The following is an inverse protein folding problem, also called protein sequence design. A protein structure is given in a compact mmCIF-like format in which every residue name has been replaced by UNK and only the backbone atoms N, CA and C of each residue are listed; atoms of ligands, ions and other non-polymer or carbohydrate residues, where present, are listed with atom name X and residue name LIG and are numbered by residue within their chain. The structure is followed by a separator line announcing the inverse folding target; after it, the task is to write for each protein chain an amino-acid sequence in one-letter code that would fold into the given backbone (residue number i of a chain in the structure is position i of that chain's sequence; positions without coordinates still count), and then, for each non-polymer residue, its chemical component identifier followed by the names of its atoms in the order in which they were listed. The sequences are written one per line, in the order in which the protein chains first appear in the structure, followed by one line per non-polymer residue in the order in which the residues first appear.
data_IF_539053304762
#
_entry.id   IF_539053304762
#
_cell.length_a   1.000
_cell.length_b   1.000
_cell.length_c   1.000
_cell.angle_alpha   90.00
_cell.angle_beta   90.00
_cell.angle_gamma   90.00
#
_symmetry.space_group_name_H-M   'P 1'
#
loop_
_entity.id
_entity.type
_entity.pdbx_description
1 polymer ?
#
# COMPACT_ATOMS: atom_id res chain seq x y z
N UNK A 1 37.58 -35.54 56.92
CA UNK A 1 36.13 -36.40 56.48
C UNK A 1 36.27 -35.74 55.65
N UNK A 2 35.48 -36.19 54.97
CA UNK A 2 34.94 -36.98 53.65
C UNK A 2 33.51 -36.66 53.49
N UNK A 3 33.49 -35.84 52.31
CA UNK A 3 32.20 -35.82 52.09
C UNK A 3 32.05 -35.57 50.13
N UNK A 4 32.95 -36.85 49.33
CA UNK A 4 32.93 -36.70 48.13
C UNK A 4 31.46 -36.77 47.71
N UNK A 5 31.59 -35.51 46.53
CA UNK A 5 31.12 -35.41 45.15
C UNK A 5 29.75 -37.00 44.74
N UNK A 6 28.75 -36.51 44.20
CA UNK A 6 28.35 -37.53 43.39
C UNK A 6 27.26 -36.75 42.79
N UNK A 7 27.66 -35.63 41.91
CA UNK A 7 26.92 -35.34 40.67
C UNK A 7 28.01 -35.03 39.08
N UNK A 8 27.75 -35.98 38.71
CA UNK A 8 28.38 -36.63 37.26
C UNK A 8 27.57 -37.86 36.37
N UNK A 9 26.96 -36.55 35.14
CA UNK A 9 26.19 -37.70 34.00
C UNK A 9 24.79 -37.01 33.88
N UNK A 10 24.26 -36.04 33.71
CA UNK A 10 22.95 -35.77 33.14
C UNK A 10 24.13 -35.28 31.52
N UNK A 11 23.71 -36.38 30.99
CA UNK A 11 24.34 -36.65 29.47
C UNK A 11 22.67 -35.49 29.05
N UNK A 12 23.18 -34.38 27.87
CA UNK A 12 21.59 -33.82 27.19
C UNK A 12 21.18 -35.30 26.53
N UNK A 13 20.08 -35.18 26.75
CA UNK A 13 19.21 -36.15 25.88
C UNK A 13 19.02 -35.24 24.80
N UNK A 14 19.80 -35.37 23.91
CA UNK A 14 19.32 -34.88 22.46
C UNK A 14 18.12 -35.77 22.11
N UNK A 15 17.39 -34.72 22.24
CA UNK A 15 15.72 -35.04 21.32
C UNK A 15 16.26 -34.78 20.22
N UNK A 16 16.27 -36.53 19.34
CA UNK A 16 16.48 -36.80 18.05
C UNK A 16 14.44 -36.26 17.46
N UNK A 17 14.22 -35.09 17.76
CA UNK A 17 12.88 -34.82 17.07
C UNK A 17 12.77 -35.62 15.50
N UNK A 18 12.67 -36.72 15.29
CA UNK A 18 12.13 -37.59 14.21
C UNK A 18 11.12 -36.61 13.97
N UNK A 19 11.45 -35.55 12.97
CA UNK A 19 10.17 -34.70 12.57
C UNK A 19 8.97 -35.13 12.58
N UNK A 20 7.80 -35.14 13.26
CA UNK A 20 6.21 -35.19 13.81
C UNK A 20 5.94 -33.94 12.67
N UNK A 21 5.68 -34.86 11.26
CA UNK A 21 4.65 -33.67 10.93
C UNK A 21 3.95 -32.97 11.70
N UNK A 22 3.85 -31.82 11.45
CA UNK A 22 2.84 -30.64 12.28
C UNK A 22 1.80 -31.39 12.11
N UNK A 23 1.28 -31.87 11.01
CA UNK A 23 0.05 -32.02 10.46
C UNK A 23 0.06 -33.54 10.10
N UNK A 24 -1.11 -34.31 9.84
CA UNK A 24 -1.21 -35.54 9.37
C UNK A 24 -1.20 -35.94 8.17
N UNK A 25 -0.92 -34.65 7.46
CA UNK A 25 -0.97 -35.05 6.05
C UNK A 25 -0.21 -33.66 5.06
N UNK A 26 1.23 -34.12 4.03
CA UNK A 26 1.99 -33.26 3.61
C UNK A 26 1.32 -32.40 3.07
N UNK A 27 -0.29 -32.41 2.36
CA UNK A 27 -1.00 -32.17 1.67
C UNK A 27 -1.42 -30.65 2.49
N UNK A 28 -2.13 -30.88 3.41
CA UNK A 28 -2.44 -30.23 4.42
C UNK A 28 -1.54 -29.01 4.68
N UNK A 29 -0.18 -29.39 5.12
CA UNK A 29 1.03 -29.11 5.58
C UNK A 29 1.43 -28.11 4.79
N UNK A 30 1.56 -28.44 3.32
CA UNK A 30 1.76 -27.38 1.91
C UNK A 30 0.67 -26.58 2.29
N UNK A 31 -0.46 -26.28 1.92
CA UNK A 31 -1.37 -25.62 1.99
C UNK A 31 -1.52 -24.78 2.85
N UNK A 32 -0.83 -24.92 4.53
CA UNK A 32 -1.13 -24.30 5.22
C UNK A 32 0.35 -23.11 5.73
N UNK A 33 1.42 -23.79 5.10
CA UNK A 33 2.68 -23.24 4.65
C UNK A 33 2.64 -22.11 4.02
N UNK A 34 1.81 -22.38 2.65
CA UNK A 34 1.82 -21.08 1.71
C UNK A 34 1.05 -20.16 1.81
N UNK A 35 -0.19 -20.44 2.75
CA UNK A 35 -1.38 -19.61 3.40
C UNK A 35 -0.74 -18.55 3.77
N UNK A 36 -0.02 -18.98 5.14
CA UNK A 36 0.67 -18.20 6.10
C UNK A 36 1.81 -17.53 5.68
N UNK A 37 2.08 -17.42 4.32
CA UNK A 37 2.84 -16.56 3.82
C UNK A 37 2.81 -15.43 3.44
N UNK A 38 1.31 -15.07 3.28
CA UNK A 38 0.44 -13.95 3.33
C UNK A 38 0.49 -13.06 4.42
N UNK A 39 0.59 -11.77 4.35
CA UNK A 39 0.83 -10.65 5.06
C UNK A 39 0.16 -11.12 6.03
N UNK A 40 0.05 -11.16 7.50
CA UNK A 40 -1.41 -10.93 8.43
C UNK A 40 -1.89 -12.27 8.59
N UNK A 41 -0.96 -13.40 8.07
CA UNK A 41 -2.15 -15.03 8.31
C UNK A 41 -1.02 -15.43 8.77
N UNK A 42 -1.15 -15.54 10.26
CA UNK A 42 -0.58 -16.61 10.71
C UNK A 42 -0.82 -17.97 10.60
N UNK A 43 -0.55 -19.56 10.90
CA UNK A 43 -0.20 -20.27 10.68
C UNK A 43 -1.57 -21.17 11.02
N UNK A 44 -2.06 -20.90 12.28
CA UNK A 44 -3.43 -21.11 13.03
C UNK A 44 -4.39 -20.67 11.94
N UNK A 45 -4.41 -19.23 11.47
CA UNK A 45 -5.30 -18.98 10.50
C UNK A 45 -5.35 -19.59 9.24
N UNK A 46 -4.16 -19.66 8.40
CA UNK A 46 -3.90 -20.67 7.71
C UNK A 46 -4.31 -21.94 7.59
N UNK A 47 -4.44 -22.82 9.09
CA UNK A 47 -4.96 -23.75 9.02
C UNK A 47 -6.08 -23.60 8.96
N UNK A 48 -6.82 -22.93 9.56
CA UNK A 48 -8.54 -22.39 9.35
C UNK A 48 -8.82 -22.21 8.22
N UNK A 49 -7.77 -21.61 7.22
CA UNK A 49 -8.87 -21.74 5.42
C UNK A 49 -8.14 -22.66 5.24
N UNK A 50 -7.48 -23.56 5.30
CA UNK A 50 -7.04 -25.13 4.00
C UNK A 50 -7.97 -25.75 4.68
N UNK A 51 -8.54 -26.35 5.96
CA UNK A 51 -9.84 -26.85 6.52
C UNK A 51 -11.14 -26.28 6.13
N UNK A 52 -10.86 -25.22 5.94
CA UNK A 52 -12.60 -24.63 5.04
C UNK A 52 -12.67 -25.11 3.81
N UNK A 53 -11.39 -24.90 2.86
CA UNK A 53 -11.00 -24.87 1.75
C UNK A 53 -11.48 -26.51 1.29
N UNK A 54 -11.01 -27.36 2.05
CA UNK A 54 -11.31 -28.67 2.03
C UNK A 54 -12.87 -29.61 2.19
N UNK A 55 -13.59 -28.38 2.92
CA UNK A 55 -15.01 -28.87 3.30
C UNK A 55 -16.12 -27.86 2.09
N UNK A 56 -15.34 -27.42 1.02
CA UNK A 56 -16.08 -26.89 -0.19
C UNK A 56 -15.53 -28.04 -1.61
N UNK A 57 -17.08 -27.45 -1.80
CA UNK A 57 -16.57 -28.71 -3.27
C UNK A 57 -15.18 -28.51 -4.20
N UNK A 58 -14.59 -28.86 -5.07
CA UNK A 58 -13.32 -28.97 -5.57
C UNK A 58 -13.37 -27.34 -6.82
N UNK A 59 -14.87 -27.25 -7.10
CA UNK A 59 -15.07 -25.53 -7.92
C UNK A 59 -14.60 -24.60 -7.20
N UNK A 60 -14.76 -24.61 -5.87
CA UNK A 60 -14.36 -23.55 -4.93
C UNK A 60 -12.72 -23.22 -5.35
N UNK A 61 -11.94 -24.28 -5.28
CA UNK A 61 -10.47 -24.63 -4.85
C UNK A 61 -9.76 -24.19 -6.57
N UNK A 62 -10.18 -24.62 -7.48
CA UNK A 62 -10.52 -24.19 -8.84
C UNK A 62 -10.41 -22.89 -8.90
N UNK A 63 -11.72 -22.09 -8.60
CA UNK A 63 -11.78 -20.65 -9.32
C UNK A 63 -11.03 -20.20 -8.06
N UNK A 64 -10.46 -19.91 -6.99
CA UNK A 64 -9.66 -19.44 -5.82
C UNK A 64 -8.40 -19.65 -6.92
N UNK A 65 -7.81 -20.39 -7.36
CA UNK A 65 -6.77 -20.57 -7.54
C UNK A 65 -6.37 -19.99 -9.13
N UNK A 66 -7.12 -20.26 -10.16
CA UNK A 66 -7.60 -19.35 -10.88
C UNK A 66 -7.46 -18.45 -11.20
N UNK A 67 -8.43 -17.82 -10.09
CA UNK A 67 -8.29 -16.12 -10.13
C UNK A 67 -6.78 -15.48 -8.99
N UNK A 68 -5.85 -16.35 -8.90
CA UNK A 68 -4.83 -16.35 -8.10
C UNK A 68 -3.70 -15.96 -9.39
N UNK A 69 -3.58 -16.69 -10.03
CA UNK A 69 -3.18 -17.19 -11.38
C UNK A 69 -2.98 -16.20 -12.26
N UNK A 70 -4.69 -15.80 -12.62
CA UNK A 70 -4.92 -14.73 -13.32
C UNK A 70 -4.45 -13.18 -13.05
N UNK A 71 -4.62 -12.90 -11.74
CA UNK A 71 -4.55 -11.83 -11.32
C UNK A 71 -3.10 -11.47 -11.07
N UNK A 72 -1.94 -12.63 -11.31
CA UNK A 72 -0.52 -12.09 -10.90
C UNK A 72 0.13 -12.15 -12.63
N UNK A 73 -0.23 -12.72 -13.34
CA UNK A 73 -0.02 -13.21 -15.31
C UNK A 73 -0.68 -12.03 -15.85
N UNK A 74 -2.22 -11.92 -15.84
CA UNK A 74 -2.63 -10.93 -16.82
C UNK A 74 -2.80 -9.26 -16.74
N UNK A 75 -2.32 -8.94 -15.26
CA UNK A 75 -2.68 -7.72 -14.37
C UNK A 75 -1.43 -6.81 -15.20
N UNK A 76 -1.49 -5.59 -15.82
CA UNK A 76 -0.65 -4.84 -16.07
C UNK A 76 -1.11 -3.19 -15.27
N UNK A 77 0.36 -2.34 -16.13
CA UNK A 77 -0.15 -1.00 -15.19
C UNK A 77 -0.62 -0.47 -16.03
N UNK A 78 -1.41 0.95 -16.02
CA UNK A 78 -1.72 1.44 -17.18
C UNK A 78 -0.64 2.45 -17.95
N UNK A 79 -0.31 2.53 -18.81
CA UNK A 79 1.00 2.93 -19.62
C UNK A 79 0.76 4.73 -19.45
N UNK A 80 0.12 5.26 -18.96
CA UNK A 80 -0.62 6.81 -18.29
C UNK A 80 -0.28 6.90 -17.02
N UNK A 81 -0.87 6.45 -16.39
CA UNK A 81 -1.13 6.86 -15.09
C UNK A 81 -0.42 6.01 -13.82
N UNK A 82 -0.35 4.68 -14.50
CA UNK A 82 0.88 3.65 -13.64
C UNK A 82 -0.04 3.09 -12.43
N UNK A 83 -1.21 2.91 -12.79
CA UNK A 83 -2.36 2.24 -11.61
C UNK A 83 -2.71 0.86 -12.20
N UNK A 84 -2.82 -0.08 -11.59
CA UNK A 84 -3.29 -1.29 -11.54
C UNK A 84 -4.64 -1.19 -12.88
N UNK A 85 -4.29 -2.22 -13.96
CA UNK A 85 -5.28 -2.04 -15.35
C UNK A 85 -5.38 -3.29 -15.73
N UNK A 86 -6.26 -3.96 -16.45
CA UNK A 86 -6.68 -5.23 -17.39
C UNK A 86 -6.36 -4.63 -18.44
N UNK A 87 -5.98 -3.66 -18.77
CA UNK A 87 -5.81 -3.21 -20.55
C UNK A 87 -4.53 -1.97 -20.37
N UNK A 88 -3.77 -1.44 -21.25
CA UNK A 88 -2.85 -0.56 -21.47
C UNK A 88 -3.33 0.74 -20.99
N UNK A 89 -4.44 1.15 -20.81
CA UNK A 89 -5.52 2.25 -19.98
C UNK A 89 -6.55 1.76 -19.01
N UNK A 90 -6.49 2.20 -17.87
CA UNK A 90 -7.50 2.11 -16.67
C UNK A 90 -8.21 2.50 -17.36
N UNK A 91 -9.46 1.96 -16.72
CA UNK A 91 -11.05 2.77 -16.58
C UNK A 91 -11.16 4.05 -16.54
N UNK A 92 -10.24 5.18 -15.69
CA UNK A 92 -10.34 5.86 -15.17
C UNK A 92 -9.30 6.75 -16.61
N UNK A 93 -8.38 6.53 -16.97
CA UNK A 93 -7.65 7.44 -18.28
C UNK A 93 -8.54 7.19 -19.25
N UNK A 94 -9.62 5.73 -19.61
CA UNK A 94 -10.00 5.89 -20.57
C UNK A 94 -11.20 6.65 -20.72
N UNK A 95 -11.77 7.50 -19.43
CA UNK A 95 -12.71 7.78 -19.19
C UNK A 95 -13.04 9.65 -19.70
N UNK A 96 -13.23 9.85 -21.18
CA UNK A 96 -13.66 10.94 -21.53
C UNK A 96 -14.28 11.60 -20.50
N UNK A 97 -15.09 11.69 -19.49
CA UNK A 97 -15.61 12.49 -18.57
C UNK A 97 -14.98 13.45 -17.24
N UNK A 98 -13.56 12.64 -17.16
CA UNK A 98 -12.39 13.33 -16.65
C UNK A 98 -12.02 14.03 -17.06
N UNK A 99 -11.53 15.11 -15.74
CA UNK A 99 -10.72 15.91 -15.92
C UNK A 99 -9.35 16.01 -16.22
N UNK A 100 -8.85 15.23 -17.15
CA UNK A 100 -7.56 15.39 -18.12
C UNK A 100 -6.38 16.87 -17.63
N UNK A 101 -6.89 17.73 -17.17
CA UNK A 101 -6.24 18.80 -17.11
C UNK A 101 -5.38 18.62 -15.26
N UNK A 102 -5.99 17.93 -14.81
CA UNK A 102 -5.99 17.56 -12.86
C UNK A 102 -5.21 15.93 -12.46
N UNK A 103 -4.13 16.48 -12.44
CA UNK A 103 -3.52 15.29 -11.91
C UNK A 103 -3.84 15.13 -10.59
N UNK A 104 -4.20 13.92 -9.70
CA UNK A 104 -3.71 13.49 -8.39
C UNK A 104 -2.90 12.39 -8.19
N UNK A 105 -1.51 12.84 -7.56
CA UNK A 105 -0.96 12.09 -7.53
C UNK A 105 -0.42 11.63 -6.00
N UNK A 106 -0.69 9.94 -6.15
CA UNK A 106 -0.77 9.36 -4.71
C UNK A 106 0.54 7.98 -4.73
N UNK A 107 0.78 7.72 -3.27
CA UNK A 107 1.87 6.67 -3.79
C UNK A 107 1.71 5.27 -4.45
N UNK A 108 0.31 4.55 -3.83
CA UNK A 108 -0.31 3.48 -4.51
C UNK A 108 -1.65 3.11 -5.23
N UNK A 109 -1.97 2.03 -5.51
CA UNK A 109 -3.56 1.84 -5.54
C UNK A 109 -4.52 1.94 -5.16
N UNK A 110 -4.28 1.89 -3.44
CA UNK A 110 -4.91 1.69 -2.52
C UNK A 110 -5.50 3.47 -2.57
N UNK A 111 -4.37 4.12 -2.34
CA UNK A 111 -4.87 5.73 -2.43
C UNK A 111 -6.07 5.72 -3.43
N UNK A 112 -5.54 5.91 -5.04
CA UNK A 112 -6.65 5.40 -6.00
C UNK A 112 -7.97 5.04 -5.68
N UNK A 113 -8.62 4.04 -4.67
CA UNK A 113 -9.74 3.46 -4.55
C UNK A 113 -9.97 4.42 -3.71
N UNK A 114 -9.65 4.74 -2.65
CA UNK A 114 -9.65 5.53 -1.18
C UNK A 114 -10.41 6.83 -1.76
N UNK A 115 -9.57 7.43 -2.89
CA UNK A 115 -10.28 8.50 -3.15
C UNK A 115 -11.37 8.24 -4.29
N UNK A 116 -11.05 7.52 -5.34
CA UNK A 116 -12.42 7.54 -5.85
C UNK A 116 -13.96 6.71 -5.21
N UNK A 117 -13.79 6.07 -3.82
CA UNK A 117 -14.51 5.95 -3.18
C UNK A 117 -15.80 6.92 -1.97
N UNK A 118 -14.26 8.47 -2.21
CA UNK A 118 -15.35 9.63 -1.90
C UNK A 118 -16.26 10.54 -2.91
N UNK A 119 -16.54 10.30 -4.14
CA UNK A 119 -17.11 10.73 -5.48
C UNK A 119 -16.82 11.80 -5.56
N UNK A 120 -15.59 12.28 -4.86
CA UNK A 120 -15.45 14.24 -5.15
C UNK A 120 -14.34 14.48 -5.61
N UNK A 121 -13.65 13.29 -6.48
CA UNK A 121 -12.65 14.10 -7.25
C UNK A 121 -12.82 13.31 -8.74
N UNK A 122 -12.76 14.45 -9.83
CA UNK A 122 -12.80 13.80 -11.54
C UNK A 122 -11.95 14.16 -12.12
N UNK A 123 -11.12 14.46 -11.61
CA UNK A 123 -9.36 14.59 -12.40
C UNK A 123 -9.03 12.80 -12.63
N UNK A 124 -7.80 13.02 -13.17
CA UNK A 124 -7.02 11.53 -13.30
C UNK A 124 -5.87 12.03 -12.25
N UNK A 125 -5.33 10.08 -12.05
CA UNK A 125 -4.26 10.21 -11.62
C UNK A 125 -2.80 9.64 -11.90
N UNK A 126 -2.08 10.04 -10.82
CA UNK A 126 -0.81 9.29 -11.44
C UNK A 126 -0.07 8.74 -9.96
N UNK A 127 -0.01 7.35 -9.90
CA UNK A 127 0.30 6.43 -8.88
C UNK A 127 2.04 6.29 -9.10
N UNK A 128 2.52 6.65 -8.12
CA UNK A 128 4.39 6.66 -7.86
C UNK A 128 5.01 5.44 -7.65
N UNK A 129 4.21 4.66 -7.11
CA UNK A 129 4.60 3.09 -6.84
C UNK A 129 5.70 3.52 -5.64
N UNK A 130 5.12 4.30 -4.61
CA UNK A 130 5.96 4.28 -3.47
C UNK A 130 6.52 5.82 -3.00
N UNK A 131 7.31 5.74 -1.89
CA UNK A 131 7.56 7.08 -1.49
C UNK A 131 9.24 7.41 -1.70
N UNK A 132 9.95 8.08 -2.00
CA UNK A 132 11.54 8.31 -1.56
C UNK A 132 11.72 8.17 -0.14
N UNK A 133 12.44 6.53 -0.23
CA UNK A 133 12.92 6.11 1.29
C UNK A 133 14.20 5.81 1.18
N UNK A 134 15.50 6.41 1.50
CA UNK A 134 16.48 5.93 1.19
C UNK A 134 16.87 5.00 2.23
N UNK A 135 16.61 4.81 3.01
CA UNK A 135 16.41 3.51 4.46
C UNK A 135 16.08 2.21 3.64
N UNK A 136 15.04 2.11 2.85
CA UNK A 136 14.85 1.13 2.25
C UNK A 136 15.22 1.40 0.66
N UNK A 137 16.07 2.01 0.52
CA UNK A 137 17.03 2.09 -0.78
C UNK A 137 16.22 2.01 -2.02
N UNK A 138 14.96 3.02 -2.04
CA UNK A 138 14.12 3.38 -3.06
C UNK A 138 14.51 5.08 -2.83
N UNK A 139 14.79 5.07 -4.26
CA UNK A 139 15.31 7.29 -4.57
C UNK A 139 14.09 7.04 -6.06
N UNK A 140 14.57 8.34 -5.90
CA UNK A 140 13.36 9.04 -7.14
C UNK A 140 13.37 8.03 -8.55
N UNK A 141 14.51 7.54 -9.25
CA UNK A 141 14.24 6.67 -10.27
C UNK A 141 14.05 5.28 -10.19
N UNK A 142 13.57 4.68 -8.96
CA UNK A 142 12.40 3.63 -8.86
C UNK A 142 11.02 3.65 -8.71
N UNK A 143 11.06 5.56 -8.85
CA UNK A 143 9.53 5.72 -8.87
C UNK A 143 9.22 6.27 -10.12
N UNK A 144 7.94 6.12 -10.36
CA UNK A 144 7.38 6.77 -11.41
C UNK A 144 7.34 8.32 -12.08
N UNK A 145 8.08 9.16 -10.99
CA UNK A 145 8.26 10.46 -11.27
C UNK A 145 8.97 11.36 -12.42
N UNK A 146 9.67 10.62 -12.95
CA UNK A 146 10.06 11.32 -14.21
C UNK A 146 8.78 10.89 -15.35
N UNK A 147 7.73 9.74 -15.39
CA UNK A 147 6.63 10.00 -16.40
C UNK A 147 5.94 11.09 -15.64
N UNK A 148 5.85 11.66 -14.64
CA UNK A 148 5.28 12.76 -13.63
C UNK A 148 5.47 13.66 -14.87
N UNK A 149 6.67 13.97 -14.72
CA UNK A 149 7.28 15.49 -15.21
C UNK A 149 7.12 15.65 -16.73
N UNK A 150 7.49 14.20 -17.43
CA UNK A 150 6.96 14.45 -18.87
C UNK A 150 5.57 14.91 -19.17
N UNK A 151 4.75 14.19 -18.55
CA UNK A 151 3.50 14.45 -18.19
C UNK A 151 2.98 15.41 -18.40
N UNK A 152 3.55 16.12 -17.58
CA UNK A 152 3.47 17.52 -16.86
C UNK A 152 3.67 18.70 -18.04
N UNK A 153 4.51 18.46 -18.76
CA UNK A 153 5.73 19.37 -19.77
C UNK A 153 4.74 19.13 -21.18
N UNK A 154 4.36 17.89 -21.51
CA UNK A 154 3.24 17.45 -22.27
C UNK A 154 2.20 17.57 -22.87
N UNK A 155 0.98 17.59 -21.21
CA UNK A 155 -0.10 17.37 -21.27
C UNK A 155 -1.12 18.58 -20.95
N UNK A 156 0.27 19.93 -20.77
CA UNK A 156 -0.54 21.65 -20.53
C UNK A 156 -1.46 21.22 -18.91
N UNK A 157 -0.84 20.07 -18.19
CA UNK A 157 -1.70 19.98 -16.89
C UNK A 157 -1.67 21.40 -16.11
N UNK A 158 -3.20 21.67 -15.50
CA UNK A 158 -3.34 22.90 -14.87
C UNK A 158 -3.30 22.41 -13.67
N UNK A 159 -3.42 21.66 -12.80
CA UNK A 159 -3.22 21.61 -11.87
C UNK A 159 -2.43 19.95 -11.32
N UNK A 160 -2.21 20.29 -10.08
CA UNK A 160 -1.27 18.47 -9.87
C UNK A 160 -1.49 19.13 -7.88
N UNK A 161 -2.46 18.07 -7.96
CA UNK A 161 -2.85 17.80 -6.22
C UNK A 161 -1.82 16.58 -5.78
N UNK A 162 -0.83 17.09 -5.11
CA UNK A 162 -0.55 15.81 -4.31
C UNK A 162 -0.48 15.69 -2.92
N UNK A 163 -1.14 13.96 -2.88
CA UNK A 163 -1.64 13.22 -2.29
C UNK A 163 -1.06 12.53 -1.63
N UNK A 164 0.30 12.37 -1.34
CA UNK A 164 1.32 11.72 -0.79
C UNK A 164 0.80 11.43 0.89
N UNK A 165 1.39 10.50 1.81
CA UNK A 165 1.18 10.21 3.00
C UNK A 165 2.17 11.69 3.49
N UNK A 166 1.24 11.77 4.99
CA UNK A 166 1.75 12.85 5.55
C UNK A 166 2.57 12.50 6.89
N UNK A 167 4.32 11.67 5.78
CA UNK A 167 5.26 11.03 6.97
C UNK A 167 6.32 11.96 6.20
N UNK A 168 7.41 11.84 6.78
CA UNK A 168 8.84 12.30 6.51
C UNK A 168 9.08 12.30 5.32
N UNK A 169 9.27 11.00 4.54
CA UNK A 169 9.13 10.64 3.52
C UNK A 169 8.01 11.04 2.16
N UNK A 170 7.06 11.09 2.75
CA UNK A 170 5.88 11.17 1.76
C UNK A 170 6.39 12.85 1.65
N UNK A 171 6.55 13.98 2.54
CA UNK A 171 6.46 15.02 2.79
C UNK A 171 7.95 15.74 2.01
N UNK A 172 9.32 14.63 1.85
CA UNK A 172 10.37 14.41 0.95
C UNK A 172 10.09 14.23 -0.45
N UNK A 173 8.97 13.12 -0.52
CA UNK A 173 8.62 13.25 -2.06
C UNK A 173 8.04 14.52 -2.40
N UNK A 174 7.20 14.57 -2.25
CA UNK A 174 6.13 16.07 -2.32
C UNK A 174 7.09 17.24 -2.59
N UNK A 175 7.86 17.64 -1.79
CA UNK A 175 9.29 18.32 -2.01
C UNK A 175 10.11 18.21 -3.30
N UNK A 176 10.54 17.13 -3.49
CA UNK A 176 11.10 16.68 -4.55
C UNK A 176 10.36 17.30 -6.03
N UNK A 177 9.18 16.41 -5.84
CA UNK A 177 8.47 16.78 -7.28
C UNK A 177 8.06 18.02 -7.34
N UNK A 178 7.99 18.54 -5.90
CA UNK A 178 7.49 20.11 -6.18
C UNK A 178 8.67 20.81 -7.16
N UNK A 179 10.09 20.55 -6.54
CA UNK A 179 11.01 21.33 -7.09
C UNK A 179 11.27 21.02 -8.98
N UNK A 180 10.77 19.51 -9.20
CA UNK A 180 11.18 19.48 -10.66
C UNK A 180 9.83 19.98 -11.37
N UNK A 181 9.21 20.43 -11.15
CA UNK A 181 7.59 20.61 -11.68
C UNK A 181 7.53 22.38 -11.36
N UNK A 182 7.74 22.69 -10.75
CA UNK A 182 8.14 24.15 -10.28
C UNK A 182 7.69 25.19 -11.19
N UNK A 183 8.49 24.88 -12.37
CA UNK A 183 9.25 25.84 -13.20
C UNK A 183 8.15 26.02 -14.73
N UNK A 184 6.83 24.76 -14.52
CA UNK A 184 5.74 24.98 -15.42
C UNK A 184 5.15 25.60 -14.95
N UNK A 185 4.10 26.52 -15.54
CA UNK A 185 2.87 26.98 -15.53
C UNK A 185 1.59 26.92 -14.54
N UNK A 186 1.80 25.48 -13.88
CA UNK A 186 1.22 24.19 -13.55
C UNK A 186 0.38 24.84 -11.79
N UNK A 187 -0.61 24.88 -11.50
CA UNK A 187 -0.43 24.72 -10.02
C UNK A 187 -0.24 23.78 -9.45
N UNK A 188 0.28 23.88 -8.38
CA UNK A 188 0.52 22.58 -7.41
C UNK A 188 0.13 22.86 -5.91
N UNK A 189 -0.79 22.14 -5.82
CA UNK A 189 -1.87 21.83 -4.47
C UNK A 189 -1.39 20.53 -4.15
N UNK A 190 -1.89 20.81 -2.24
CA UNK A 190 -1.51 19.36 -1.36
C UNK A 190 -3.13 19.34 -0.71
N UNK A 191 -3.20 17.61 -0.72
CA UNK A 191 -4.63 17.83 -0.02
C UNK A 191 -4.60 18.20 1.19
N UNK A 192 -5.91 18.68 1.99
CA UNK A 192 -5.47 19.06 3.16
C UNK A 192 -5.45 18.45 4.52
N UNK A 193 -4.72 18.63 5.47
CA UNK A 193 -4.18 17.84 6.79
C UNK A 193 -4.70 18.60 8.11
N UNK A 194 -5.94 17.85 8.65
CA UNK A 194 -5.87 18.42 9.63
C UNK A 194 -6.88 17.66 11.08
N UNK A 195 -7.68 17.79 11.53
CA UNK A 195 -8.07 17.05 12.98
C UNK A 195 -9.69 16.26 11.52
N UNK A 196 -9.49 14.97 12.29
CA UNK A 196 -10.79 14.41 11.19
C UNK A 196 -12.56 14.74 11.74
N UNK A 197 -13.18 14.76 10.55
CA UNK A 197 -14.51 15.27 11.06
C UNK A 197 -15.07 14.19 12.00
N UNK A 198 -15.66 14.55 13.17
CA UNK A 198 -16.27 13.84 13.89
C UNK A 198 -15.38 13.51 15.23
N UNK A 199 -13.97 13.66 14.77
CA UNK A 199 -12.99 13.51 16.34
C UNK A 199 -12.97 14.80 17.07
N UNK A 200 -12.98 14.49 18.31
CA UNK A 200 -12.90 15.11 19.89
C UNK A 200 -11.25 15.80 19.64
N UNK A 201 -11.30 17.22 20.04
CA UNK A 201 -9.49 17.67 19.90
C UNK A 201 -8.73 16.66 20.76
N UNK A 202 -9.21 16.63 21.74
CA UNK A 202 -8.61 15.92 22.89
C UNK A 202 -7.54 14.42 22.31
N UNK A 203 -8.00 14.11 21.47
CA UNK A 203 -7.79 12.89 21.00
C UNK A 203 -6.91 12.74 19.85
N UNK A 204 -7.15 14.34 19.08
CA UNK A 204 -6.18 14.53 17.85
C UNK A 204 -4.20 14.61 18.91
N UNK A 205 -3.62 14.18 17.76
CA UNK A 205 -2.14 14.04 18.40
C UNK A 205 -1.45 15.84 18.21
N UNK A 206 -0.76 15.97 19.12
CA UNK A 206 0.09 17.51 19.12
C UNK A 206 0.42 17.96 17.73
N UNK A 207 0.97 16.91 16.95
CA UNK A 207 1.62 17.76 15.99
C UNK A 207 0.08 17.98 14.69
N UNK A 208 -0.65 17.10 14.72
CA UNK A 208 -1.78 17.13 13.93
C UNK A 208 -2.61 18.75 14.51
N UNK A 209 -2.92 18.66 15.93
CA UNK A 209 -3.62 19.72 16.09
C UNK A 209 -3.08 21.27 16.35
N UNK A 210 -1.78 21.22 16.03
CA UNK A 210 -0.82 22.03 15.81
C UNK A 210 -0.76 22.58 14.78
N UNK A 211 -0.72 21.51 13.49
CA UNK A 211 -0.78 22.21 12.24
C UNK A 211 -1.91 22.65 11.60
N UNK A 212 -2.96 22.25 12.33
CA UNK A 212 -4.48 23.03 11.84
C UNK A 212 -4.81 24.03 13.13
N UNK A 213 -4.01 24.34 13.57
CA UNK A 213 -4.31 25.77 14.28
C UNK A 213 -3.56 27.01 13.23
N UNK A 214 -2.19 25.75 12.97
CA UNK A 214 -1.70 27.07 12.40
C UNK A 214 -1.82 27.25 10.42
N UNK A 215 -2.76 26.45 10.02
CA UNK A 215 -3.24 26.05 8.71
C UNK A 215 -4.84 26.41 8.58
N UNK A 216 -5.61 27.07 9.31
CA UNK A 216 -6.88 27.21 9.85
C UNK A 216 -7.17 27.79 9.14
N UNK A 217 -8.60 27.98 8.59
CA UNK A 217 -8.99 28.65 7.27
C UNK A 217 -10.14 29.66 7.74
N UNK A 218 -10.71 30.35 7.56
CA UNK A 218 -11.50 31.51 7.86
C UNK A 218 -13.33 30.54 7.67
N UNK A 219 -13.65 31.19 8.56
CA UNK A 219 -15.45 30.34 8.83
C UNK A 219 -15.78 30.09 7.63
N UNK A 220 -16.21 31.60 6.80
CA UNK A 220 -16.85 31.62 5.91
C UNK A 220 -16.75 31.02 4.70
N UNK A 221 -14.90 30.27 4.69
CA UNK A 221 -14.82 29.38 3.69
C UNK A 221 -15.00 27.53 4.20
N UNK A 222 -15.74 27.42 4.83
CA UNK A 222 -15.64 25.99 5.72
C UNK A 222 -17.16 25.25 5.11
N UNK A 223 -17.35 26.11 3.93
CA UNK A 223 -19.11 25.40 3.76
C UNK A 223 -18.75 24.72 2.44
#
# INVERSE_FOLDING_TARGET
MLWTNCFSNILPLRENYIGLNEYSSKLLENAVNELSRLPGIGKRTALRMALFILKEDSLYADNLSKALVTLRNDICFCERCHNISDSDLCEICANHKRDELTICVVEDTRDVIAIEKTTQFSGVYHVLGGVINPMEGLGPNDLTISHLIKRVAEEQIKEVILALPATVEGDTTNYYIYKMISHFTTKITTIARGVAIGDELQYADEITLGRSIVNRLPFAQTR
#
